data_IF_701904385206
#
_entry.id   IF_701904385206
#
_cell.length_a   1.000
_cell.length_b   1.000
_cell.length_c   1.000
_cell.angle_alpha   90.00
_cell.angle_beta   90.00
_cell.angle_gamma   90.00
#
_symmetry.space_group_name_H-M   'P 1'
#
loop_
_entity.id
_entity.type
_entity.pdbx_description
1 polymer ?
#
# COMPACT_ATOMS: atom_id res chain seq x y z
N UNK A 1 -7.97 17.81 -1.32
CA UNK A 1 -7.20 16.72 -1.90
C UNK A 1 -6.45 16.25 -0.56
N UNK A 2 -5.01 17.50 -0.55
CA UNK A 2 -4.35 17.42 0.01
C UNK A 2 -4.61 16.82 2.01
N UNK A 3 -5.72 17.00 2.20
CA UNK A 3 -6.43 17.03 3.68
C UNK A 3 -6.61 15.05 3.83
N UNK A 4 -6.13 14.36 2.93
CA UNK A 4 -6.76 13.16 3.03
C UNK A 4 -5.06 12.16 2.41
N UNK A 5 -3.95 13.26 1.79
CA UNK A 5 -2.50 12.84 1.75
C UNK A 5 -1.71 12.81 2.76
N UNK A 6 -1.90 13.52 3.53
CA UNK A 6 -1.25 14.02 4.63
C UNK A 6 -1.35 13.42 5.90
N UNK A 7 -2.47 12.61 6.58
CA UNK A 7 -2.89 11.17 6.92
C UNK A 7 -2.49 10.28 6.57
N UNK A 8 -2.45 9.74 5.48
CA UNK A 8 -2.25 8.77 4.61
C UNK A 8 -0.90 7.99 4.61
N UNK A 9 0.31 9.38 4.49
CA UNK A 9 1.10 9.18 4.24
C UNK A 9 2.00 9.14 5.84
N UNK A 10 1.30 9.61 6.93
CA UNK A 10 1.52 9.81 8.21
C UNK A 10 1.78 7.97 8.81
N UNK A 11 0.24 7.60 8.46
CA UNK A 11 0.18 6.27 9.06
C UNK A 11 1.28 5.23 8.08
N UNK A 12 1.59 5.89 6.61
CA UNK A 12 2.27 4.85 6.12
C UNK A 12 3.57 4.78 6.23
N UNK A 13 4.28 6.34 7.02
CA UNK A 13 5.59 6.23 7.40
C UNK A 13 5.72 5.38 8.88
N UNK A 14 4.38 5.57 9.76
CA UNK A 14 4.63 4.87 11.09
C UNK A 14 4.67 3.59 10.87
N UNK A 15 3.89 2.73 9.91
CA UNK A 15 3.80 1.40 9.49
C UNK A 15 5.44 0.80 8.84
N UNK A 16 5.57 1.52 7.82
CA UNK A 16 7.33 1.53 7.28
C UNK A 16 8.00 1.16 8.13
N UNK A 17 8.52 2.40 9.28
CA UNK A 17 9.24 2.76 10.42
C UNK A 17 9.26 1.32 11.49
N UNK A 18 7.82 0.80 11.77
CA UNK A 18 7.61 -0.27 12.04
C UNK A 18 8.23 -1.49 11.68
N UNK A 19 7.96 -1.52 10.57
CA UNK A 19 8.59 -2.68 9.23
C UNK A 19 9.92 -2.94 9.71
N UNK A 20 10.06 -1.80 9.43
CA UNK A 20 12.20 -1.63 8.86
C UNK A 20 12.72 -1.98 10.46
N UNK A 21 11.95 -1.61 11.69
CA UNK A 21 12.62 -1.91 13.10
C UNK A 21 12.15 -3.72 12.81
N UNK A 22 11.11 -4.51 12.59
CA UNK A 22 11.29 -5.78 12.16
C UNK A 22 11.99 -6.82 11.53
N UNK A 23 12.58 -5.67 10.42
CA UNK A 23 13.43 -6.46 9.55
C UNK A 23 14.47 -6.17 10.04
N UNK A 24 15.25 -5.42 11.16
CA UNK A 24 16.59 -5.08 11.44
C UNK A 24 16.40 -6.30 12.35
N UNK A 25 15.64 -7.18 13.33
CA UNK A 25 15.51 -8.04 14.03
C UNK A 25 15.39 -9.63 12.92
N UNK A 26 14.58 -9.81 12.31
CA UNK A 26 14.23 -10.77 11.16
C UNK A 26 15.77 -11.05 10.19
N UNK A 27 16.34 -10.03 10.04
CA UNK A 27 17.13 -10.26 8.08
C UNK A 27 16.55 -10.28 7.18
N UNK A 28 14.91 -10.37 7.53
CA UNK A 28 14.26 -10.71 5.49
C UNK A 28 13.38 -9.67 5.38
N UNK A 29 14.25 -9.23 4.48
CA UNK A 29 14.15 -7.76 3.56
C UNK A 29 12.67 -7.96 2.67
N UNK A 30 12.07 -9.41 2.49
CA UNK A 30 11.11 -9.37 1.91
C UNK A 30 9.51 -8.46 2.65
N UNK A 31 9.83 -8.35 4.06
CA UNK A 31 8.83 -8.09 4.72
C UNK A 31 8.58 -6.78 4.51
N UNK A 32 9.59 -5.74 4.22
CA UNK A 32 9.45 -4.48 4.02
C UNK A 32 8.51 -4.18 2.67
N UNK A 33 9.39 -5.06 1.70
CA UNK A 33 8.68 -4.96 -0.01
C UNK A 33 7.29 -5.16 0.08
N UNK A 34 6.54 -6.64 0.80
CA UNK A 34 5.24 -6.89 1.20
C UNK A 34 4.34 -5.94 1.82
N UNK A 35 4.91 -4.46 2.96
CA UNK A 35 4.57 -3.99 3.41
C UNK A 35 4.46 -2.48 2.38
N UNK A 36 5.69 -2.55 1.78
CA UNK A 36 5.20 -1.14 0.80
C UNK A 36 3.80 -1.07 -0.11
N UNK A 37 3.63 -3.00 -0.65
CA UNK A 37 3.07 -3.34 -1.61
C UNK A 37 1.37 -2.69 -0.88
N UNK A 38 1.21 -3.03 0.88
CA UNK A 38 -0.22 -2.90 1.44
C UNK A 38 0.03 -1.40 1.51
N UNK A 39 0.76 -0.70 1.64
CA UNK A 39 0.97 0.89 1.49
C UNK A 39 0.60 1.41 0.54
N UNK A 40 1.15 0.82 -0.86
CA UNK A 40 -0.09 1.42 -2.02
C UNK A 40 -1.06 0.85 -2.46
N UNK A 41 -1.70 -0.32 -1.94
CA UNK A 41 -3.04 -1.11 -1.98
C UNK A 41 -3.64 0.26 -0.94
N UNK A 42 -3.14 0.59 0.25
CA UNK A 42 -4.37 1.19 0.81
C UNK A 42 -4.39 2.89 0.53
N UNK A 43 -3.22 3.36 -0.25
CA UNK A 43 -3.43 4.89 -0.86
C UNK A 43 -4.28 4.26 -2.02
N UNK A 44 -4.51 3.58 -2.68
CA UNK A 44 -6.01 2.81 -3.53
C UNK A 44 -7.29 3.01 -3.32
N UNK A 45 -7.47 2.25 -2.11
CA UNK A 45 -8.54 2.19 -1.07
C UNK A 45 -9.13 3.93 -0.47
N UNK A 46 -7.87 4.53 -0.40
CA UNK A 46 -8.15 6.06 -0.18
C UNK A 46 -8.83 6.87 -0.83
N UNK A 47 -8.22 6.79 -2.09
CA UNK A 47 -8.58 7.44 -3.50
C UNK A 47 -9.66 6.81 -3.87
N UNK A 48 -10.11 5.66 -3.69
CA UNK A 48 -11.31 5.03 -4.28
C UNK A 48 -12.62 5.60 -3.54
N UNK A 49 -12.71 5.34 -2.05
CA UNK A 49 -13.23 6.30 -1.18
C UNK A 49 -13.24 7.73 -0.92
N UNK A 50 -12.62 9.11 -0.59
CA UNK A 50 -12.65 10.24 -0.86
C UNK A 50 -11.78 10.56 -1.90
N UNK A 51 -12.01 10.04 -2.93
CA UNK A 51 -10.99 10.69 -3.82
C UNK A 51 -12.15 11.60 -5.06
N UNK A 52 -12.10 12.71 -5.55
CA UNK A 52 -12.40 13.24 -6.50
C UNK A 52 -12.31 12.94 -7.98
N UNK A 53 -13.71 12.57 -8.38
CA UNK A 53 -13.90 11.74 -9.98
C UNK A 53 -14.44 11.03 -10.45
N UNK A 54 -15.13 10.62 -11.44
CA UNK A 54 -16.12 9.52 -11.78
C UNK A 54 -15.98 8.56 -11.39
N UNK A 55 -16.92 7.90 -10.57
CA UNK A 55 -17.50 6.67 -9.79
C UNK A 55 -16.27 4.83 -10.64
N UNK A 56 -16.58 5.15 -12.11
CA UNK A 56 -16.19 4.37 -12.96
C UNK A 56 -14.31 4.28 -13.12
N UNK A 57 -13.68 5.72 -13.16
CA UNK A 57 -12.53 5.53 -12.61
C UNK A 57 -11.66 5.24 -11.66
N UNK A 58 -12.37 5.66 -10.77
CA UNK A 58 -12.14 4.93 -9.63
C UNK A 58 -11.93 3.17 -8.72
N UNK A 59 -13.36 2.86 -9.83
CA UNK A 59 -13.09 1.34 -9.72
C UNK A 59 -12.30 0.65 -10.37
N UNK A 60 -12.17 1.30 -11.61
CA UNK A 60 -10.88 0.63 -12.09
C UNK A 60 -8.93 1.27 -11.65
N UNK A 61 -9.23 2.07 -11.10
CA UNK A 61 -7.57 2.40 -10.47
C UNK A 61 -7.53 1.30 -9.59
N UNK A 62 -8.89 1.14 -8.55
CA UNK A 62 -8.72 0.07 -7.25
C UNK A 62 -8.50 -1.49 -7.84
N UNK A 63 -8.91 -1.72 -9.02
CA UNK A 63 -8.80 -2.96 -8.93
C UNK A 63 -7.68 -3.09 -9.90
N UNK A 64 -6.93 -2.37 -11.07
CA UNK A 64 -5.58 -2.25 -11.32
C UNK A 64 -4.96 -2.53 -10.09
N UNK A 65 -4.90 -1.46 -8.97
CA UNK A 65 -3.56 -1.68 -7.42
C UNK A 65 -3.86 -3.09 -7.05
N UNK A 66 -5.42 -3.87 -7.09
CA UNK A 66 -5.56 -4.81 -6.38
C UNK A 66 -4.64 -5.87 -6.69
N UNK A 67 -4.94 -6.13 -8.54
CA UNK A 67 -4.35 -6.95 -8.80
C UNK A 67 -2.61 -6.92 -9.21
N UNK A 68 -2.31 -5.58 -9.09
CA UNK A 68 -0.88 -5.42 -9.09
C UNK A 68 -0.16 -5.77 -7.92
N UNK A 69 -1.09 -5.22 -6.76
CA UNK A 69 -0.16 -5.71 -5.37
C UNK A 69 -0.71 -6.73 -4.87
N UNK A 70 -1.43 -7.70 -5.53
CA UNK A 70 -1.91 -9.40 -5.51
C UNK A 70 -0.94 -9.96 -5.60
N UNK A 71 -0.70 -9.62 -6.80
CA UNK A 71 0.61 -10.39 -8.07
C UNK A 71 1.79 -10.14 -7.08
N UNK A 72 2.26 -8.53 -6.71
CA UNK A 72 3.66 -8.83 -6.27
C UNK A 72 3.62 -9.48 -4.82
N UNK A 73 2.91 -9.74 -3.75
CA UNK A 73 2.69 -10.23 -2.78
C UNK A 73 2.94 -11.57 -2.66
N UNK A 74 2.01 -12.38 -4.17
CA UNK A 74 2.02 -14.00 -4.39
C UNK A 74 3.72 -14.07 -4.72
N UNK A 75 4.30 -13.22 -5.68
CA UNK A 75 6.10 -13.38 -5.54
C UNK A 75 6.56 -13.50 -5.21
N UNK A 76 6.59 -12.61 -3.28
CA UNK A 76 7.19 -12.51 -2.90
C UNK A 76 6.94 -13.57 -1.85
N UNK A 77 6.09 -14.08 -1.68
CA UNK A 77 5.62 -15.40 -0.68
C UNK A 77 6.20 -16.34 -1.36
N UNK A 78 5.60 -16.66 -2.17
CA UNK A 78 6.28 -17.80 -3.03
C UNK A 78 7.56 -18.58 -3.68
N UNK A 79 8.60 -17.36 -2.75
CA UNK A 79 9.84 -17.42 -2.88
C UNK A 79 10.57 -18.03 -1.53
#
# INVERSE_FOLDING_TARGET
MVSIVIPSITVSLIFMFALWIIQLKTRNAGIVDIGWTVCVFFFGCMYFLKGPGFFQRKILFFIMIGLWAGRLVYHLVSR
#
